data_IF_310639406850
#
_entry.id   IF_310639406850
#
_cell.length_a   1.000
_cell.length_b   1.000
_cell.length_c   1.000
_cell.angle_alpha   90.00
_cell.angle_beta   90.00
_cell.angle_gamma   90.00
#
_symmetry.space_group_name_H-M   'P 1'
#
loop_
_entity.id
_entity.type
_entity.pdbx_description
1 polymer ?
#
# COMPACT_ATOMS: atom_id res chain seq x y z
N UNK A 1 -9.58 -2.27 10.59
CA UNK A 1 -7.91 -2.06 10.59
C UNK A 1 -7.58 -1.04 11.21
N UNK A 2 -6.85 -1.37 12.70
CA UNK A 2 -6.35 -0.50 13.59
C UNK A 2 -5.90 0.97 12.97
N UNK A 3 -5.86 2.01 13.82
CA UNK A 3 -5.55 3.22 13.26
C UNK A 3 -3.67 3.16 13.39
N UNK A 4 -3.59 2.54 14.27
CA UNK A 4 -1.99 2.27 14.03
C UNK A 4 -1.07 1.55 12.93
N UNK A 5 -1.48 0.86 12.07
CA UNK A 5 -1.45 0.63 11.04
C UNK A 5 -1.23 1.85 9.67
N UNK A 6 -2.05 2.77 10.15
CA UNK A 6 -2.20 4.17 8.99
C UNK A 6 -1.08 4.88 9.05
N UNK A 7 -0.28 5.47 8.20
CA UNK A 7 0.04 6.48 7.65
C UNK A 7 -0.43 7.47 7.73
N UNK A 8 -0.29 8.96 8.33
CA UNK A 8 -0.80 9.98 8.55
C UNK A 8 -0.15 11.52 8.32
N UNK A 9 1.02 11.17 9.27
CA UNK A 9 1.57 12.38 9.69
C UNK A 9 2.53 12.54 8.33
N UNK A 10 2.78 13.74 7.82
CA UNK A 10 3.28 14.36 7.07
C UNK A 10 5.15 13.59 7.23
N UNK A 11 5.47 14.38 8.60
CA UNK A 11 6.77 13.54 8.65
C UNK A 11 7.14 12.26 8.57
N UNK A 12 5.87 11.41 8.30
CA UNK A 12 5.78 10.07 8.29
C UNK A 12 5.97 9.19 7.09
N UNK A 13 5.10 10.36 6.20
CA UNK A 13 5.10 10.57 4.74
C UNK A 13 6.11 10.53 3.81
N UNK A 14 6.04 11.83 4.06
CA UNK A 14 7.66 12.30 3.44
C UNK A 14 9.04 11.62 2.98
N UNK A 15 9.50 11.05 4.44
CA UNK A 15 10.20 9.72 4.56
C UNK A 15 10.06 8.97 3.18
N UNK A 16 9.37 8.27 3.11
CA UNK A 16 8.92 7.14 2.52
C UNK A 16 8.62 7.64 0.72
N UNK A 17 7.97 9.28 1.22
CA UNK A 17 8.54 9.46 -0.86
C UNK A 17 9.62 10.08 -1.32
N UNK A 18 10.70 10.55 -0.29
CA UNK A 18 11.84 10.52 -0.40
C UNK A 18 13.09 9.38 -0.69
N UNK A 19 12.04 8.03 -0.24
CA UNK A 19 12.93 7.00 -0.43
C UNK A 19 12.81 6.97 -2.29
N UNK A 20 14.03 6.22 -2.39
CA UNK A 20 14.65 5.75 -3.54
C UNK A 20 13.73 4.39 -4.11
N UNK A 21 13.41 3.93 -3.49
CA UNK A 21 12.55 2.34 -3.20
C UNK A 21 11.78 2.55 -4.08
N UNK A 22 10.76 2.20 -5.28
CA UNK A 22 9.85 2.02 -5.33
C UNK A 22 9.26 1.11 -6.26
N UNK A 23 8.08 0.73 -6.17
CA UNK A 23 7.79 -0.08 -7.19
C UNK A 23 6.10 -0.09 -7.69
N UNK A 24 6.04 0.03 -9.26
CA UNK A 24 5.19 0.46 -10.46
C UNK A 24 4.66 -0.47 -11.34
N UNK A 25 3.43 -0.12 -11.49
CA UNK A 25 3.01 -1.12 -12.96
C UNK A 25 1.82 0.54 -13.62
N UNK A 26 1.08 0.17 -14.39
CA UNK A 26 0.30 0.92 -15.54
C UNK A 26 -0.29 1.22 -14.27
N UNK A 27 -1.12 1.01 -13.00
CA UNK A 27 -2.04 0.71 -12.56
C UNK A 27 -1.85 1.79 -11.14
N UNK A 28 -0.43 1.19 -10.39
CA UNK A 28 0.03 1.68 -9.46
C UNK A 28 0.79 2.10 -9.27
N UNK A 29 1.60 3.33 -8.30
CA UNK A 29 3.04 3.19 -8.14
C UNK A 29 2.89 2.71 -6.12
N UNK A 30 4.07 2.17 -5.75
CA UNK A 30 4.18 1.82 -4.29
C UNK A 30 5.25 2.36 -4.07
N UNK A 31 5.40 3.79 -3.04
CA UNK A 31 6.83 3.70 -2.71
C UNK A 31 7.05 3.24 -1.09
N UNK A 32 8.19 2.48 -0.67
CA UNK A 32 8.72 1.50 0.82
C UNK A 32 9.98 2.10 1.18
N UNK A 33 9.88 1.94 2.82
CA UNK A 33 10.85 2.23 3.46
C UNK A 33 11.18 1.01 4.30
N UNK A 34 11.79 0.74 4.76
CA UNK A 34 12.13 0.32 6.10
C UNK A 34 12.62 0.58 7.27
N UNK A 35 11.48 0.76 8.18
CA UNK A 35 11.16 1.53 9.65
C UNK A 35 11.97 0.54 10.30
N UNK A 36 12.92 0.68 11.14
CA UNK A 36 13.48 -0.33 12.37
C UNK A 36 12.93 0.32 13.52
N UNK A 37 12.47 2.00 13.95
CA UNK A 37 12.16 2.39 15.09
C UNK A 37 10.34 2.19 15.50
N UNK A 38 9.82 1.16 14.56
CA UNK A 38 8.33 1.25 14.64
C UNK A 38 8.13 -0.46 15.03
N UNK A 39 7.43 -0.94 15.73
CA UNK A 39 6.95 -2.25 16.00
C UNK A 39 5.71 -2.71 15.22
N UNK A 40 5.15 -1.71 14.24
CA UNK A 40 4.38 -2.39 13.63
C UNK A 40 4.53 -1.80 11.94
N UNK A 41 4.07 -2.15 10.81
CA UNK A 41 3.77 -1.67 9.47
C UNK A 41 2.54 -0.64 9.21
N UNK A 42 3.28 0.39 8.53
CA UNK A 42 2.51 1.55 8.78
C UNK A 42 2.28 1.93 6.81
N UNK A 43 0.88 1.77 6.23
CA UNK A 43 0.90 2.11 5.13
C UNK A 43 -0.15 3.82 4.94
N UNK A 44 -0.09 4.10 3.61
CA UNK A 44 -1.48 4.79 3.29
C UNK A 44 -1.77 4.75 1.96
N UNK A 45 -2.92 5.08 1.36
CA UNK A 45 -3.22 4.81 0.30
C UNK A 45 -3.74 6.59 -0.77
N UNK A 46 -3.29 7.01 -1.23
CA UNK A 46 -3.15 7.96 -2.16
C UNK A 46 -3.89 7.91 -3.52
N UNK A 47 -5.12 8.79 -3.93
CA UNK A 47 -5.78 8.20 -4.94
C UNK A 47 -6.09 9.54 -5.48
N UNK A 48 -5.77 9.95 -6.61
CA UNK A 48 -5.58 11.50 -6.94
C UNK A 48 -7.17 12.00 -7.51
N UNK A 49 -7.32 13.18 -7.52
CA UNK A 49 -8.83 13.27 -7.70
C UNK A 49 -9.17 12.88 -9.73
N UNK A 50 -8.27 12.39 -10.30
CA UNK A 50 -8.45 12.26 -11.25
C UNK A 50 -8.83 10.50 -11.66
N UNK A 51 -8.61 9.76 -10.59
CA UNK A 51 -9.30 8.49 -10.46
C UNK A 51 -11.05 8.66 -10.67
N UNK A 52 -11.70 9.22 -10.21
CA UNK A 52 -13.27 9.47 -10.53
C UNK A 52 -13.81 10.13 -9.12
N UNK A 53 -15.46 9.73 -8.72
CA UNK A 53 -15.86 10.05 -7.96
C UNK A 53 -15.66 9.79 -6.24
N UNK A 54 -16.33 10.67 -5.28
CA UNK A 54 -15.64 9.93 -4.06
C UNK A 54 -16.09 9.02 -4.02
N UNK A 55 -16.95 8.05 -4.19
CA UNK A 55 -17.60 6.81 -4.22
C UNK A 55 -16.97 5.71 -3.94
N UNK A 56 -16.57 6.12 -5.83
CA UNK A 56 -15.27 5.58 -6.37
C UNK A 56 -13.93 5.59 -5.80
N UNK A 57 -13.41 6.74 -5.59
CA UNK A 57 -12.12 6.40 -4.99
C UNK A 57 -12.24 6.05 -3.59
N UNK A 58 -13.42 5.73 -2.83
CA UNK A 58 -13.77 5.39 -1.27
C UNK A 58 -13.95 3.89 -1.89
N UNK A 59 -14.29 3.27 -2.99
CA UNK A 59 -14.59 1.47 -3.04
C UNK A 59 -12.70 1.54 -3.26
N UNK A 60 -11.96 1.78 -3.94
CA UNK A 60 -10.60 1.03 -4.60
C UNK A 60 -10.22 1.11 -2.64
N UNK A 61 -10.21 1.97 -2.35
CA UNK A 61 -9.74 2.32 -0.53
C UNK A 61 -9.70 1.33 0.24
N UNK A 62 -11.15 0.77 -0.02
CA UNK A 62 -11.96 0.03 1.30
C UNK A 62 -11.46 -1.28 0.61
N UNK A 63 -11.10 -1.54 -0.83
CA UNK A 63 -10.85 -3.11 -1.26
C UNK A 63 -9.27 -3.31 -1.04
N UNK A 64 -8.69 -2.04 -1.17
CA UNK A 64 -6.77 -2.41 -0.73
C UNK A 64 -6.62 -2.67 0.56
N UNK A 65 -7.79 -1.91 1.73
CA UNK A 65 -7.66 -2.12 2.97
C UNK A 65 -8.12 -3.20 3.37
N UNK A 66 -8.74 -4.14 2.28
CA UNK A 66 -9.19 -5.74 2.72
C UNK A 66 -8.61 -6.45 2.59
N UNK A 67 -7.94 -6.47 1.37
CA UNK A 67 -6.10 -7.07 0.70
C UNK A 67 -5.13 -7.01 1.93
N UNK A 68 -4.94 -5.37 2.13
CA UNK A 68 -3.49 -5.85 3.41
C UNK A 68 -4.03 -6.48 4.83
N UNK A 69 -5.58 -6.11 5.09
CA UNK A 69 -6.09 -6.78 5.85
C UNK A 69 -5.66 -8.54 6.44
N UNK A 70 -5.86 -8.62 5.24
CA UNK A 70 -5.78 -10.28 4.88
C UNK A 70 -4.58 -10.78 4.95
N UNK A 71 -3.64 -9.62 4.51
CA UNK A 71 -2.19 -10.32 4.08
C UNK A 71 -1.09 -9.89 5.59
N UNK A 72 -1.99 -9.05 6.66
CA UNK A 72 -1.40 -8.19 7.22
C UNK A 72 -0.25 -8.84 8.43
N UNK A 73 -0.61 -10.34 8.63
CA UNK A 73 0.42 -10.75 9.41
C UNK A 73 1.35 -11.66 8.80
N UNK A 74 1.66 -11.85 7.56
CA UNK A 74 2.68 -11.91 6.64
C UNK A 74 3.76 -11.29 6.37
N UNK A 75 3.13 -9.70 6.50
CA UNK A 75 4.13 -7.95 6.50
C UNK A 75 5.07 -7.53 7.16
N UNK A 76 6.08 -7.85 6.73
CA UNK A 76 7.19 -7.15 7.78
C UNK A 76 6.90 -6.37 8.63
N UNK A 77 6.80 -6.42 10.25
CA UNK A 77 6.30 -4.62 10.97
C UNK A 77 7.30 -3.83 10.85
N UNK A 78 8.48 -4.04 10.22
CA UNK A 78 9.25 -2.93 10.25
C UNK A 78 9.35 -2.57 8.45
N UNK A 79 8.40 -2.17 7.94
CA UNK A 79 8.24 -2.09 6.34
C UNK A 79 6.78 -0.58 6.63
N UNK A 80 6.96 0.49 5.87
CA UNK A 80 6.48 1.97 5.31
C UNK A 80 6.34 2.01 3.99
N UNK A 81 5.07 1.64 3.79
CA UNK A 81 4.85 2.03 2.34
C UNK A 81 3.55 2.78 1.88
N UNK A 82 3.35 3.39 1.18
CA UNK A 82 1.87 4.24 0.39
C UNK A 82 2.16 4.06 -1.19
N UNK A 83 0.94 3.16 -1.42
CA UNK A 83 0.27 3.32 -2.77
C UNK A 83 -0.36 4.23 -3.23
N UNK A 84 0.10 4.70 -4.61
CA UNK A 84 -0.58 5.91 -4.68
C UNK A 84 -1.41 4.76 -6.26
N UNK A 85 -2.50 5.35 -6.41
CA UNK A 85 -3.18 4.37 -7.19
C UNK A 85 -3.79 5.12 -8.25
N UNK A 86 -3.72 4.54 -9.60
CA UNK A 86 -3.79 6.00 -10.93
C UNK A 86 -4.99 5.28 -11.03
N UNK A 87 -5.73 6.61 -12.34
CA UNK A 87 -7.20 5.98 -12.88
C UNK A 87 -7.42 4.72 -13.78
N UNK A 88 -6.11 4.03 -13.88
CA UNK A 88 -6.17 3.08 -14.94
C UNK A 88 -6.60 1.91 -13.85
N UNK A 89 -6.54 2.04 -12.57
CA UNK A 89 -6.80 0.78 -11.64
C UNK A 89 -8.18 0.83 -11.63
N UNK A 90 -9.33 1.11 -12.23
CA UNK A 90 -10.31 1.50 -12.12
C UNK A 90 -11.17 0.28 -12.72
N UNK A 91 -10.31 -0.04 -13.53
CA UNK A 91 -10.78 -1.57 -14.86
C UNK A 91 -10.70 -2.56 -13.76
N UNK A 92 -10.24 -2.63 -12.89
CA UNK A 92 -9.41 -3.71 -11.89
C UNK A 92 -10.52 -4.62 -10.94
N UNK A 93 -10.20 -5.65 -11.08
CA UNK A 93 -11.74 -6.87 -10.03
C UNK A 93 -10.21 -6.34 -9.06
N UNK A 94 -11.86 -7.17 -8.00
CA UNK A 94 -11.10 -7.30 -6.65
C UNK A 94 -9.76 -8.38 -6.33
N UNK A 95 -9.83 -9.53 -7.58
CA UNK A 95 -8.77 -10.42 -7.62
C UNK A 95 -7.67 -9.68 -8.37
N UNK A 96 -7.73 -8.75 -9.28
CA UNK A 96 -6.59 -8.53 -9.58
C UNK A 96 -5.58 -7.48 -9.05
N UNK A 97 -6.59 -7.15 -7.80
CA UNK A 97 -5.97 -5.95 -6.80
C UNK A 97 -5.23 -6.67 -5.62
N UNK A 98 -5.91 -8.22 -5.22
CA UNK A 98 -5.25 -8.52 -4.44
C UNK A 98 -3.62 -9.55 -5.05
N UNK A 99 -3.92 -9.70 -6.19
CA UNK A 99 -2.53 -10.32 -7.07
C UNK A 99 -1.67 -9.23 -7.35
N UNK A 100 -2.06 -8.09 -7.49
CA UNK A 100 -0.86 -6.90 -7.84
C UNK A 100 -0.50 -6.53 -6.33
N UNK A 101 -1.24 -6.60 -5.56
CA UNK A 101 -0.38 -6.46 -4.09
C UNK A 101 0.44 -7.50 -3.56
N UNK A 102 -0.10 -8.76 -3.75
CA UNK A 102 1.05 -9.86 -3.34
C UNK A 102 1.82 -9.79 -4.79
N UNK A 103 2.07 -9.68 -5.76
CA UNK A 103 3.44 -9.43 -6.39
C UNK A 103 4.52 -8.26 -6.04
N UNK A 104 3.73 -7.13 -5.28
CA UNK A 104 4.04 -6.49 -4.98
C UNK A 104 5.48 -6.70 -3.65
N UNK A 105 4.72 -7.22 -2.68
CA UNK A 105 4.57 -7.50 -1.66
C UNK A 105 5.79 -8.88 -1.29
N UNK A 106 5.88 -9.52 -2.41
CA UNK A 106 7.11 -10.86 -2.56
C UNK A 106 7.90 -10.37 -3.53
N UNK A 107 7.88 -9.18 -4.12
CA UNK A 107 9.47 -8.71 -5.04
C UNK A 107 10.16 -7.74 -4.06
N UNK A 108 9.25 -7.03 -3.54
CA UNK A 108 10.00 -6.06 -2.67
C UNK A 108 10.30 -6.66 -1.11
N UNK A 109 9.99 -8.30 -1.12
CA UNK A 109 10.75 -9.07 0.32
C UNK A 109 10.34 -8.21 1.69
N UNK A 110 8.90 -7.69 1.33
CA UNK A 110 8.19 -7.39 2.67
C UNK A 110 6.99 -8.47 3.00
N UNK A 111 7.23 -9.78 2.12
CA UNK A 111 6.53 -10.84 3.18
C UNK A 111 7.64 -11.67 3.77
N UNK A 112 7.62 -11.20 5.00
CA UNK A 112 8.25 -12.57 6.18
C UNK A 112 7.78 -13.90 5.64
N UNK A 113 8.75 -14.46 4.97
CA UNK A 113 9.07 -16.02 4.31
C UNK A 113 9.09 -16.73 5.60
N UNK A 114 7.46 -16.79 6.52
CA UNK A 114 7.54 -18.39 7.45
C UNK A 114 8.16 -19.40 6.31
N UNK A 115 9.21 -20.03 7.10
CA UNK A 115 9.82 -21.31 7.05
C UNK A 115 9.21 -22.15 5.51
#
# INVERSE_FOLDING_TARGET
MKRKYILKKESEITPVFKSKKRYGNSFFIIYYVKQNAFPHFKFALSVGKKYGKAHERNLIKRRLRAIIRSVSPCLNPKMFFVIVIKAQAKSLTFQQLKTFFLQFATKTRILLSNN
#
